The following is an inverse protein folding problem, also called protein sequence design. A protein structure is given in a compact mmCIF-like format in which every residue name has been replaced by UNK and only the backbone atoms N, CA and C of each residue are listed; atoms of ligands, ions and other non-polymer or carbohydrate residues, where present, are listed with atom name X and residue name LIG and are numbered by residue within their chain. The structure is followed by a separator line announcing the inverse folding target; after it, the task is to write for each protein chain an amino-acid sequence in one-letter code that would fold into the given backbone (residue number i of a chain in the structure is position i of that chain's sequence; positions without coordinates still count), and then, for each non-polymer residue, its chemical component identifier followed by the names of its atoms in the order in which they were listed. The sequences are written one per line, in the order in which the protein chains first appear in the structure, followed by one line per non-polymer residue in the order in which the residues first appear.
data_IF_403327143913
#
_entry.id   IF_403327143913
#
_cell.length_a   1.000
_cell.length_b   1.000
_cell.length_c   1.000
_cell.angle_alpha   90.00
_cell.angle_beta   90.00
_cell.angle_gamma   90.00
#
_symmetry.space_group_name_H-M   'P 1'
#
loop_
_entity.id
_entity.type
_entity.pdbx_description
1 polymer ?
#
# COMPACT_ATOMS: atom_id res chain seq x y z
N UNK A 1 11.70 6.65 -22.90
CA UNK A 1 12.84 6.58 -23.28
C UNK A 1 14.02 6.40 -21.49
N UNK A 2 13.52 7.71 -20.74
CA UNK A 2 14.17 7.36 -19.18
C UNK A 2 14.74 6.23 -18.82
N UNK A 3 13.30 4.90 -18.53
CA UNK A 3 13.57 4.04 -17.98
C UNK A 3 14.40 2.54 -18.48
N UNK A 4 14.51 2.76 -19.53
CA UNK A 4 15.45 2.25 -20.32
C UNK A 4 16.67 2.67 -20.45
N UNK A 5 17.35 3.73 -19.93
CA UNK A 5 18.50 4.19 -19.65
C UNK A 5 18.94 3.55 -18.48
N UNK A 6 18.08 3.78 -17.63
CA UNK A 6 18.40 3.33 -15.88
C UNK A 6 18.85 1.74 -16.18
N UNK A 7 18.10 0.85 -16.69
CA UNK A 7 18.20 -0.30 -17.28
C UNK A 7 19.37 -0.37 -17.59
N UNK A 8 19.93 -0.08 -18.56
CA UNK A 8 21.37 0.07 -19.35
C UNK A 8 22.87 0.12 -18.81
N UNK A 9 22.55 1.29 -17.61
CA UNK A 9 23.50 1.84 -17.01
C UNK A 9 23.66 0.78 -15.64
N UNK A 10 23.06 -0.43 -15.36
CA UNK A 10 22.72 -1.40 -14.54
C UNK A 10 23.83 -2.69 -15.01
N UNK A 11 23.80 -2.65 -16.29
CA UNK A 11 24.27 -4.30 -16.90
C UNK A 11 26.05 -3.32 -17.27
N UNK A 12 26.14 -2.05 -17.16
CA UNK A 12 27.73 -1.78 -17.33
C UNK A 12 28.09 -1.55 -15.83
N UNK A 13 27.91 -2.06 -14.74
CA UNK A 13 28.58 -2.48 -13.91
C UNK A 13 29.39 -3.54 -13.44
N UNK A 14 30.83 -3.31 -13.98
CA UNK A 14 31.66 -3.85 -13.89
C UNK A 14 31.75 -5.26 -13.12
N UNK A 15 31.57 -6.18 -14.31
CA UNK A 15 31.68 -8.10 -13.51
C UNK A 15 32.80 -8.28 -12.32
N UNK A 16 33.89 -7.83 -12.38
CA UNK A 16 34.84 -7.32 -11.53
C UNK A 16 34.64 -7.17 -10.12
N UNK A 17 33.99 -6.09 -10.30
CA UNK A 17 33.34 -5.55 -8.78
C UNK A 17 32.14 -6.64 -8.43
N UNK A 18 32.21 -7.59 -8.57
CA UNK A 18 30.90 -8.63 -8.10
C UNK A 18 31.00 -9.39 -7.27
N UNK A 19 32.68 -9.51 -7.74
CA UNK A 19 33.60 -11.01 -6.85
C UNK A 19 34.11 -10.85 -5.91
N UNK A 20 33.93 -9.46 -5.25
CA UNK A 20 35.00 -9.63 -3.79
C UNK A 20 33.89 -8.41 -3.36
N UNK A 21 32.70 -8.62 -3.39
CA UNK A 21 31.82 -7.88 -2.27
C UNK A 21 31.36 -9.64 -1.51
N UNK A 22 31.32 -10.20 -0.70
CA UNK A 22 30.40 -10.78 0.10
C UNK A 22 29.52 -10.53 0.86
N UNK A 23 28.10 -10.30 -0.13
CA UNK A 23 26.98 -9.66 0.20
C UNK A 23 26.92 -10.21 2.01
N UNK A 24 26.91 -9.90 2.56
CA UNK A 24 26.65 -9.78 4.25
C UNK A 24 25.06 -8.92 4.17
N UNK A 25 24.19 -9.40 4.22
CA UNK A 25 22.92 -9.06 4.72
C UNK A 25 22.62 -8.23 5.40
N UNK A 26 23.52 -8.04 6.63
CA UNK A 26 23.48 -7.18 7.73
C UNK A 26 24.14 -5.88 7.47
N UNK A 27 25.12 -5.48 6.49
CA UNK A 27 25.71 -3.90 5.94
C UNK A 27 24.21 -3.30 5.39
N UNK A 28 23.69 -3.98 3.98
CA UNK A 28 22.44 -3.61 3.91
C UNK A 28 21.07 -2.83 4.68
N UNK A 29 20.74 -3.45 5.72
CA UNK A 29 19.81 -3.29 6.55
C UNK A 29 19.92 -2.20 7.67
N UNK A 30 21.43 -1.95 7.50
CA UNK A 30 22.53 -0.82 8.86
C UNK A 30 22.08 0.41 8.42
N UNK A 31 22.02 0.64 6.61
CA UNK A 31 22.50 1.84 6.05
C UNK A 31 21.17 2.95 5.78
N UNK A 32 19.75 2.56 6.27
CA UNK A 32 18.13 3.43 5.94
C UNK A 32 18.32 3.82 7.37
N UNK A 33 18.60 4.74 8.05
CA UNK A 33 18.10 5.51 9.55
C UNK A 33 16.58 5.17 10.02
N UNK A 34 16.35 4.65 10.82
CA UNK A 34 14.58 5.45 11.21
C UNK A 34 14.53 7.08 11.06
N UNK A 35 15.48 7.71 11.02
CA UNK A 35 14.93 8.83 10.67
C UNK A 35 14.79 9.28 9.15
N UNK A 36 15.36 8.18 8.05
CA UNK A 36 15.04 8.56 6.94
C UNK A 36 14.16 7.98 6.19
N UNK A 37 13.28 6.44 7.30
CA UNK A 37 11.79 6.20 6.99
C UNK A 37 11.00 7.21 7.47
N UNK A 38 10.90 7.63 8.44
CA UNK A 38 9.80 8.42 9.13
C UNK A 38 9.70 9.75 8.34
N UNK A 39 10.80 10.31 7.48
CA UNK A 39 10.67 11.41 6.55
C UNK A 39 9.79 10.97 5.55
N UNK A 40 10.30 9.29 5.03
CA UNK A 40 9.29 9.23 3.45
C UNK A 40 8.28 8.73 3.86
N UNK A 41 7.70 8.31 5.26
CA UNK A 41 6.54 7.92 5.37
C UNK A 41 5.68 8.96 5.55
N UNK A 42 6.11 10.36 6.42
CA UNK A 42 5.29 11.37 6.31
C UNK A 42 4.87 12.03 4.92
N UNK A 43 5.58 12.23 3.89
CA UNK A 43 5.35 12.54 2.83
C UNK A 43 4.10 11.72 1.92
N UNK A 44 4.84 10.39 2.47
CA UNK A 44 3.79 9.44 1.77
C UNK A 44 1.93 10.03 2.59
N UNK A 45 1.86 10.21 3.70
CA UNK A 45 1.01 10.50 4.19
C UNK A 45 0.17 11.28 3.70
N UNK A 46 1.11 12.58 3.19
CA UNK A 46 1.06 14.15 2.46
C UNK A 46 0.34 13.51 1.17
N UNK A 47 0.71 12.37 0.79
CA UNK A 47 0.43 12.10 -1.25
C UNK A 47 -1.05 12.01 -1.57
N UNK A 48 -1.30 12.77 -2.04
CA UNK A 48 -2.73 13.19 -2.75
C UNK A 48 -2.77 11.52 -3.66
N UNK A 49 -3.12 10.63 -3.19
CA UNK A 49 -4.08 9.67 -4.07
C UNK A 49 -4.96 9.95 -5.13
N UNK A 50 -4.94 8.90 -6.18
CA UNK A 50 -6.45 8.55 -6.89
C UNK A 50 -7.69 8.92 -6.28
N UNK A 51 -8.46 9.82 -6.59
CA UNK A 51 -9.75 10.14 -5.90
C UNK A 51 -10.85 8.64 -6.06
N UNK A 52 -11.16 8.57 -4.82
CA UNK A 52 -12.46 7.38 -5.00
C UNK A 52 -13.44 7.91 -5.62
N UNK A 53 -13.80 8.08 -6.49
CA UNK A 53 -15.28 7.84 -6.90
C UNK A 53 -16.23 7.47 -5.94
N UNK A 54 -17.78 7.69 -5.98
CA UNK A 54 -18.71 7.32 -5.24
C UNK A 54 -20.25 7.65 -6.03
N UNK A 55 -21.03 6.74 -5.90
CA UNK A 55 -22.30 6.78 -5.92
C UNK A 55 -23.14 6.89 -4.66
N UNK A 56 -24.46 7.05 -5.21
CA UNK A 56 -25.24 7.24 -4.43
C UNK A 56 -25.73 6.22 -4.19
N UNK A 57 -26.25 6.04 -2.46
CA UNK A 57 -26.67 4.55 -1.92
C UNK A 57 -28.02 5.04 -1.94
N UNK A 58 -28.96 4.17 -2.27
CA UNK A 58 -30.61 4.55 -2.37
C UNK A 58 -30.69 3.62 -1.31
N UNK A 59 -30.42 2.93 -0.31
CA UNK A 59 -31.26 2.34 0.52
C UNK A 59 -30.41 2.97 2.22
N UNK A 60 -30.40 4.31 2.27
CA UNK A 60 -29.92 5.02 3.16
C UNK A 60 -30.37 4.75 4.26
N UNK A 61 -31.59 3.99 4.74
CA UNK A 61 -32.40 3.99 6.08
C UNK A 61 -31.86 2.55 6.81
N UNK A 62 -31.03 1.54 5.30
CA UNK A 62 -31.11 0.08 6.14
C UNK A 62 -29.47 0.21 6.67
N UNK A 63 -29.62 0.65 8.05
CA UNK A 63 -28.80 0.44 9.16
C UNK A 63 -27.75 -0.64 9.50
N UNK A 64 -28.12 -1.78 9.10
CA UNK A 64 -28.14 -3.45 9.06
C UNK A 64 -26.87 -3.86 8.05
N UNK A 65 -27.15 -3.58 6.64
CA UNK A 65 -26.49 -3.68 5.83
C UNK A 65 -25.10 -3.02 5.79
N UNK A 66 -24.12 -4.44 5.49
CA UNK A 66 -22.61 -5.00 5.77
C UNK A 66 -22.25 -4.71 4.27
N UNK A 67 -21.43 -4.19 4.27
CA UNK A 67 -20.40 -4.54 3.02
C UNK A 67 -19.21 -4.79 2.92
N UNK A 68 -18.81 -5.59 1.79
CA UNK A 68 -17.18 -6.20 1.95
C UNK A 68 -16.94 -6.47 0.62
N UNK A 69 -15.37 -5.56 0.52
CA UNK A 69 -14.83 -5.35 -0.43
C UNK A 69 -13.45 -6.01 0.03
N UNK A 70 -12.94 -7.30 -0.78
CA UNK A 70 -11.71 -8.32 -0.78
C UNK A 70 -10.95 -7.76 -1.97
N UNK A 71 -10.24 -6.89 -2.00
CA UNK A 71 -8.94 -7.12 -2.66
C UNK A 71 -7.28 -7.60 -2.65
N UNK A 72 -7.67 -9.02 -3.25
CA UNK A 72 -5.91 -9.95 -2.97
C UNK A 72 -4.66 -9.51 -3.41
N UNK A 73 -4.72 -8.58 -4.95
CA UNK A 73 -4.21 -8.22 -5.23
C UNK A 73 -2.87 -6.72 -5.53
N UNK A 74 -3.34 -5.98 -4.02
CA UNK A 74 -2.08 -5.20 -3.82
C UNK A 74 -1.37 -5.17 -3.03
N UNK A 75 -0.24 -4.39 -4.27
CA UNK A 75 1.00 -4.39 -3.93
C UNK A 75 1.65 -3.10 -3.43
N UNK A 76 2.61 -3.19 -2.54
CA UNK A 76 3.63 -1.59 -2.38
C UNK A 76 5.06 -2.12 -2.27
N UNK A 77 5.81 -1.06 -1.83
CA UNK A 77 7.14 -1.43 -1.62
C UNK A 77 7.74 -1.51 -0.42
N UNK A 78 8.39 -2.55 0.01
CA UNK A 78 8.88 -2.32 1.25
C UNK A 78 9.88 -1.05 1.29
N UNK A 79 9.77 -0.10 2.44
CA UNK A 79 10.71 1.03 2.48
C UNK A 79 11.72 0.81 2.81
N UNK A 80 12.73 -0.77 3.21
CA UNK A 80 13.60 -1.08 3.88
C UNK A 80 14.47 -1.89 2.71
N UNK A 81 13.71 -2.31 1.77
CA UNK A 81 14.60 -3.15 0.97
C UNK A 81 13.99 -2.74 -0.67
N UNK A 82 13.03 -2.10 -0.70
CA UNK A 82 12.56 -1.53 -2.08
C UNK A 82 12.12 -2.90 -2.61
N UNK A 83 11.87 -4.43 -2.04
CA UNK A 83 10.83 -5.28 -2.68
C UNK A 83 9.60 -5.39 -2.66
N UNK A 84 8.73 -5.96 -3.39
CA UNK A 84 7.26 -5.61 -3.36
C UNK A 84 6.51 -6.80 -2.10
N UNK A 85 5.92 -5.70 -1.34
CA UNK A 85 4.92 -6.67 -0.41
C UNK A 85 3.76 -6.81 -1.13
N UNK A 86 3.21 -7.84 -1.00
CA UNK A 86 2.01 -8.60 -1.69
C UNK A 86 0.60 -8.54 -0.20
N UNK A 87 -0.19 -7.70 -0.46
CA UNK A 87 -1.24 -7.59 0.47
C UNK A 87 -2.67 -8.18 -0.30
N UNK A 88 -3.43 -8.81 0.78
CA UNK A 88 -5.40 -8.74 1.15
C UNK A 88 -5.91 -7.79 1.57
N UNK A 89 -6.28 -6.77 1.10
CA UNK A 89 -7.19 -5.98 1.52
C UNK A 89 -8.48 -6.03 1.49
N UNK A 90 -9.09 -6.04 2.75
CA UNK A 90 -10.85 -6.30 2.90
C UNK A 90 -10.98 -4.68 3.51
N UNK A 91 -12.22 -4.43 2.92
CA UNK A 91 -12.88 -2.83 3.61
C UNK A 91 -14.03 -3.31 3.72
N UNK A 92 -14.72 -3.63 5.21
CA UNK A 92 -15.55 -4.02 5.86
C UNK A 92 -16.65 -2.97 6.43
N UNK A 93 -17.92 -2.13 5.64
CA UNK A 93 -18.52 -1.10 6.32
C UNK A 93 -19.83 -1.21 6.00
N UNK A 94 -20.10 0.10 6.63
CA UNK A 94 -22.06 0.27 6.90
C UNK A 94 -22.03 1.31 5.83
N UNK A 95 -22.91 1.25 4.72
CA UNK A 95 -22.88 2.31 4.08
C UNK A 95 -23.93 3.56 4.65
N UNK A 96 -23.68 4.46 4.59
CA UNK A 96 -24.38 6.00 4.45
C UNK A 96 -24.94 6.26 3.48
N UNK A 97 -24.39 7.21 3.22
CA UNK A 97 -25.14 8.04 1.53
C UNK A 97 -24.42 7.38 0.43
N UNK A 98 -23.19 7.11 0.54
CA UNK A 98 -22.56 6.61 -0.37
C UNK A 98 -22.13 5.58 -0.58
N UNK A 99 -21.68 4.94 -1.93
CA UNK A 99 -20.63 4.06 -2.26
C UNK A 99 -19.77 4.06 -3.03
N UNK A 100 -18.35 3.46 -2.57
CA UNK A 100 -17.28 3.62 -3.65
C UNK A 100 -17.90 2.91 -5.10
N UNK A 101 -17.44 3.27 -6.42
CA UNK A 101 -17.30 2.89 -7.69
C UNK A 101 -16.30 2.31 -8.16
N UNK A 102 -16.30 0.89 -8.25
CA UNK A 102 -15.35 -0.16 -8.41
C UNK A 102 -14.04 -0.26 -9.11
N UNK A 103 -13.79 0.77 -10.39
CA UNK A 103 -13.24 0.98 -10.85
C UNK A 103 -12.36 2.02 -10.64
N UNK A 104 -13.07 2.65 -9.86
CA UNK A 104 -11.77 4.03 -9.48
C UNK A 104 -11.47 3.57 -8.06
N UNK A 105 -12.18 2.55 -7.23
CA UNK A 105 -11.34 2.10 -6.05
C UNK A 105 -10.79 0.90 -6.33
N UNK A 106 -10.51 0.10 -7.72
CA UNK A 106 -9.16 -0.56 -8.22
C UNK A 106 -8.05 0.27 -8.68
N UNK A 107 -7.94 1.60 -9.06
CA UNK A 107 -7.19 2.47 -9.51
C UNK A 107 -6.26 3.11 -8.23
N UNK A 108 -7.44 3.42 -7.23
CA UNK A 108 -6.82 4.00 -6.21
C UNK A 108 -5.62 3.01 -5.10
N UNK A 109 -6.25 1.40 -5.45
CA UNK A 109 -5.34 0.49 -4.94
C UNK A 109 -3.81 0.18 -5.76
N UNK A 110 -3.75 0.07 -6.94
CA UNK A 110 -2.44 0.24 -8.20
C UNK A 110 -1.96 1.37 -8.16
N UNK A 111 -2.11 2.48 -7.58
CA UNK A 111 -1.53 3.40 -7.27
C UNK A 111 -0.02 3.23 -5.88
N UNK A 112 -0.75 2.10 -5.42
CA UNK A 112 0.49 2.35 -4.27
C UNK A 112 1.49 0.74 -4.67
N UNK A 113 1.36 0.52 -6.02
CA UNK A 113 2.34 -0.70 -6.40
C UNK A 113 3.92 -0.21 -6.27
N UNK A 114 4.40 0.86 -6.59
CA UNK A 114 5.30 1.79 -6.57
C UNK A 114 5.96 2.74 -5.37
N UNK A 115 4.96 2.47 -4.29
CA UNK A 115 5.13 3.48 -2.78
C UNK A 115 5.97 2.62 -2.01
N UNK A 116 6.70 3.25 -1.22
CA UNK A 116 8.03 2.74 -0.23
C UNK A 116 6.41 2.72 0.89
N UNK A 117 5.63 1.58 1.50
CA UNK A 117 5.52 2.34 2.77
C UNK A 117 4.92 0.83 3.60
N UNK A 118 5.15 1.49 4.51
CA UNK A 118 4.97 0.53 6.15
C UNK A 118 3.87 0.12 6.12
N UNK A 119 3.35 -1.69 6.31
CA UNK A 119 1.74 -2.12 6.22
C UNK A 119 0.91 -1.32 7.47
N UNK A 120 1.67 -1.15 8.19
CA UNK A 120 0.97 0.31 8.91
C UNK A 120 0.21 1.31 8.89
N UNK A 121 1.27 1.59 8.22
CA UNK A 121 0.75 3.44 7.59
C UNK A 121 0.02 3.20 6.33
N UNK A 122 -0.22 1.74 5.23
CA UNK A 122 -0.92 1.61 4.33
C UNK A 122 -2.58 1.41 4.73
N UNK A 123 -2.80 0.40 6.19
CA UNK A 123 -4.14 0.16 6.50
C UNK A 123 -4.61 1.41 7.27
N UNK A 124 -3.70 2.16 7.68
CA UNK A 124 -4.21 3.53 7.96
C UNK A 124 -4.78 4.73 6.92
N UNK A 125 -3.82 4.97 6.17
CA UNK A 125 -4.03 5.42 4.98
C UNK A 125 -5.20 5.25 4.13
N UNK A 126 -5.46 3.70 4.03
CA UNK A 126 -6.30 3.17 3.55
C UNK A 126 -7.72 3.71 4.03
N UNK A 127 -7.64 3.58 5.39
CA UNK A 127 -9.02 3.72 6.09
C UNK A 127 -9.12 5.13 5.93
N UNK A 128 -8.32 5.96 5.76
CA UNK A 128 -8.31 7.87 5.88
C UNK A 128 -9.00 8.34 4.89
N UNK A 129 -8.37 7.46 3.62
CA UNK A 129 -8.71 8.09 1.93
C UNK A 129 -10.51 7.47 2.12
N UNK A 130 -10.37 6.26 2.42
CA UNK A 130 -11.46 5.52 2.16
C UNK A 130 -12.94 6.35 2.97
N UNK A 131 -12.79 6.48 4.34
CA UNK A 131 -13.96 7.37 5.28
C UNK A 131 -14.19 8.70 4.72
N UNK A 132 -12.77 9.31 3.69
CA UNK A 132 -13.27 10.68 3.64
C UNK A 132 -13.91 10.30 2.19
N UNK A 133 -13.99 9.40 1.53
CA UNK A 133 -14.31 9.43 0.36
C UNK A 133 -15.82 9.14 0.15
N UNK A 134 -16.16 7.86 1.00
CA UNK A 134 -17.56 7.23 1.08
C UNK A 134 -18.17 7.48 2.59
N UNK A 135 -17.73 8.32 3.35
CA UNK A 135 -18.35 8.74 4.43
C UNK A 135 -19.31 7.60 5.18
N UNK A 136 -18.53 6.00 5.57
CA UNK A 136 -19.63 5.48 6.14
C UNK A 136 -20.08 5.09 7.22
N UNK A 137 -20.83 5.21 8.21
CA UNK A 137 -21.14 4.38 9.35
C UNK A 137 -20.13 4.17 10.38
N UNK A 138 -19.75 3.03 9.94
CA UNK A 138 -19.02 2.31 10.14
C UNK A 138 -17.99 1.70 9.16
N UNK A 139 -16.72 1.97 9.49
CA UNK A 139 -15.43 0.96 8.76
C UNK A 139 -14.48 0.04 9.45
N UNK A 140 -14.45 -0.62 9.08
CA UNK A 140 -13.03 -1.66 9.45
C UNK A 140 -12.18 -2.04 8.52
N UNK A 141 -10.66 -1.92 8.16
CA UNK A 141 -10.52 -2.21 7.00
C UNK A 141 -9.42 -3.71 7.95
N UNK A 142 -9.08 -4.61 7.62
CA UNK A 142 -8.03 -5.45 7.61
C UNK A 142 -7.36 -5.89 6.45
N UNK A 143 -5.75 -5.61 6.56
CA UNK A 143 -5.09 -5.67 5.73
C UNK A 143 -4.24 -6.85 6.18
N UNK A 144 -3.94 -8.40 5.24
CA UNK A 144 -3.36 -9.55 5.35
C UNK A 144 -2.10 -9.01 4.20
N UNK A 145 -0.96 -9.68 4.93
CA UNK A 145 0.18 -9.48 4.31
C UNK A 145 0.89 -10.90 4.12
N UNK A 146 1.26 -10.81 2.94
CA UNK A 146 1.92 -12.14 2.17
C UNK A 146 3.50 -12.50 3.78
N UNK A 147 3.17 -13.65 4.09
CA UNK A 147 4.43 -14.60 4.93
C UNK A 147 5.42 -13.88 4.22
N UNK A 148 6.48 -13.09 5.46
CA UNK A 148 8.23 -13.09 5.04
C UNK A 148 8.73 -13.05 6.22
N UNK A 149 9.54 -13.65 5.87
CA UNK A 149 10.80 -14.63 7.16
C UNK A 149 10.09 -14.98 7.97
N UNK A 150 8.69 -16.05 7.97
CA UNK A 150 7.95 -16.66 8.40
C UNK A 150 7.07 -15.98 9.19
N UNK A 151 7.12 -14.24 9.37
CA UNK A 151 6.38 -13.93 9.89
C UNK A 151 4.91 -14.01 9.51
N UNK A 152 3.83 -14.06 9.69
CA UNK A 152 2.44 -13.30 9.54
C UNK A 152 1.86 -12.35 9.93
N UNK A 153 1.49 -11.19 9.34
CA UNK A 153 1.24 -10.09 9.95
C UNK A 153 -0.14 -10.01 9.44
N UNK A 154 -1.23 -9.38 9.92
CA UNK A 154 -2.38 -8.83 9.88
C UNK A 154 -2.37 -7.53 10.57
N UNK A 155 -2.92 -6.68 9.30
CA UNK A 155 -3.52 -5.25 10.45
C UNK A 155 -4.89 -4.69 10.41
N UNK A 156 -5.43 -4.70 11.24
CA UNK A 156 -6.79 -4.08 11.60
C UNK A 156 -6.98 -2.75 11.97
N UNK A 157 -7.95 -2.33 11.13
CA UNK A 157 -8.24 -0.25 11.40
C UNK A 157 -9.67 -0.43 11.85
#
# INVERSE_FOLDING_TARGET
MRQVLWLLKRQKMNKDKMKKEKFTFKEKVEEISSKQIKEQQEEIKKLKMPNIQTMDFLYEDNKESEIVYEYPELIALCPMTGIPDIYTVKIIYTPNKKVPELKSLRFYFLAYKDLPILHEHLANKISEDFKKAVEPRKLRIELDVAVRGGIRTKIIK
#
